data_IF_497278074388
#
_entry.id   IF_497278074388
#
_cell.length_a   1.000
_cell.length_b   1.000
_cell.length_c   1.000
_cell.angle_alpha   90.00
_cell.angle_beta   90.00
_cell.angle_gamma   90.00
#
_symmetry.space_group_name_H-M   'P 1'
#
loop_
_entity.id
_entity.type
_entity.pdbx_description
1 polymer ?
#
# COMPACT_ATOMS: atom_id res chain seq x y z
N UNK A 1 -16.96 -6.45 -5.90
CA UNK A 1 -15.30 -6.37 -6.52
C UNK A 1 -14.26 -5.10 -7.30
N UNK A 2 -15.48 -5.06 -7.88
CA UNK A 2 -15.25 -2.87 -8.80
C UNK A 2 -13.96 -2.02 -7.20
N UNK A 3 -15.01 -2.33 -6.37
CA UNK A 3 -14.66 -1.37 -5.47
C UNK A 3 -13.32 -1.55 -4.76
N UNK A 4 -12.63 -2.86 -4.71
CA UNK A 4 -11.47 -3.70 -4.24
C UNK A 4 -10.51 -2.83 -5.33
N UNK A 5 -10.80 -2.79 -6.30
CA UNK A 5 -9.54 -2.77 -7.58
C UNK A 5 -9.39 -1.05 -7.53
N UNK A 6 -10.69 -0.20 -7.21
CA UNK A 6 -10.52 0.95 -7.46
C UNK A 6 -9.88 1.79 -6.42
N UNK A 7 -9.89 0.99 -4.78
CA UNK A 7 -8.86 1.42 -3.88
C UNK A 7 -7.23 1.00 -4.23
N UNK A 8 -7.12 -0.25 -4.50
CA UNK A 8 -5.72 -0.78 -4.91
C UNK A 8 -5.36 -0.10 -5.83
N UNK A 9 -6.26 0.39 -6.86
CA UNK A 9 -5.50 1.29 -7.85
C UNK A 9 -5.33 2.41 -7.63
N UNK A 10 -5.61 3.44 -6.73
CA UNK A 10 -5.76 4.94 -5.65
C UNK A 10 -4.11 4.26 -4.94
N UNK A 11 -3.93 3.17 -4.16
CA UNK A 11 -3.15 3.25 -3.88
C UNK A 11 -1.76 2.89 -4.67
N UNK A 12 -2.12 2.42 -5.55
CA UNK A 12 -0.69 1.97 -6.60
C UNK A 12 -0.54 3.72 -7.37
N UNK A 13 -1.64 4.17 -7.58
CA UNK A 13 -0.94 5.85 -7.91
C UNK A 13 -0.64 6.54 -7.08
N UNK A 14 -0.86 6.54 -5.59
CA UNK A 14 0.01 7.11 -4.39
C UNK A 14 1.26 6.53 -4.73
N UNK A 15 1.70 5.25 -4.46
CA UNK A 15 3.15 5.19 -4.60
C UNK A 15 4.56 5.81 -5.67
N UNK A 16 3.44 6.09 -6.70
CA UNK A 16 4.55 7.57 -7.51
C UNK A 16 5.04 8.15 -7.22
N UNK A 17 4.51 8.54 -6.14
CA UNK A 17 4.97 10.39 -4.61
C UNK A 17 5.86 9.72 -4.03
N UNK A 18 6.31 8.55 -3.90
CA UNK A 18 7.45 7.52 -3.41
C UNK A 18 8.42 7.13 -3.95
N UNK A 19 9.61 6.81 -3.63
CA UNK A 19 10.68 6.11 -4.20
C UNK A 19 10.19 4.86 -4.01
N UNK A 20 9.40 3.90 -3.82
CA UNK A 20 9.55 2.45 -4.14
C UNK A 20 9.25 2.22 -5.84
N UNK A 21 9.14 2.79 -6.92
CA UNK A 21 9.32 2.28 -8.20
C UNK A 21 10.86 2.16 -8.26
N UNK A 22 11.69 2.81 -7.48
CA UNK A 22 13.38 2.49 -7.45
C UNK A 22 13.87 1.66 -6.55
N UNK A 23 13.59 1.26 -5.82
CA UNK A 23 13.78 0.33 -5.01
C UNK A 23 13.58 -1.12 -5.20
N UNK A 24 11.88 -1.08 -5.63
CA UNK A 24 11.38 -2.60 -5.80
C UNK A 24 11.06 -2.61 -7.08
N UNK A 25 10.82 -3.75 -7.61
CA UNK A 25 9.87 -4.82 -8.76
C UNK A 25 8.28 -4.15 -8.57
N UNK A 26 7.76 -3.62 -9.71
CA UNK A 26 6.54 -3.02 -9.84
C UNK A 26 5.56 -4.66 -9.10
N UNK A 27 5.61 -5.50 -9.55
CA UNK A 27 4.79 -6.60 -8.84
C UNK A 27 4.55 -6.73 -7.38
N UNK A 28 6.01 -6.65 -6.92
CA UNK A 28 5.93 -6.37 -5.37
C UNK A 28 5.18 -5.04 -4.52
N UNK A 29 5.76 -4.03 -5.38
CA UNK A 29 4.49 -3.08 -4.89
C UNK A 29 2.97 -3.15 -5.14
N UNK A 30 2.43 -3.79 -6.27
CA UNK A 30 1.48 -4.01 -6.62
C UNK A 30 0.40 -4.76 -5.61
N UNK A 31 1.47 -6.07 -5.06
CA UNK A 31 1.06 -7.25 -4.33
C UNK A 31 0.96 -6.49 -2.90
N UNK A 32 1.65 -5.60 -2.75
CA UNK A 32 1.60 -4.55 -1.50
C UNK A 32 0.48 -4.09 -1.06
N UNK A 33 0.17 -3.29 -2.38
CA UNK A 33 -1.04 -2.25 -2.24
C UNK A 33 -2.43 -3.68 -2.08
N UNK A 34 -2.71 -4.56 -3.09
CA UNK A 34 -3.49 -5.32 -2.88
C UNK A 34 -3.56 -5.99 -1.46
N UNK A 35 -2.22 -6.04 -0.55
CA UNK A 35 -1.96 -6.72 0.60
C UNK A 35 -3.39 -5.56 1.78
N UNK A 36 -2.80 -4.17 1.56
CA UNK A 36 -3.85 -3.21 1.81
C UNK A 36 -4.98 -3.16 2.29
N UNK A 37 -5.63 -3.53 0.45
CA UNK A 37 -6.74 -2.85 0.07
C UNK A 37 -7.35 -4.58 1.34
N UNK A 38 -6.57 -5.80 0.96
CA UNK A 38 -7.34 -6.55 1.49
C UNK A 38 -7.93 -6.62 2.91
N UNK A 39 -6.63 -6.15 3.68
CA UNK A 39 -6.84 -6.09 5.00
C UNK A 39 -8.24 -4.90 5.45
N UNK A 40 -7.83 -3.52 4.62
CA UNK A 40 -8.90 -2.87 5.04
C UNK A 40 -10.71 -3.00 4.79
N UNK A 41 -10.61 -4.03 3.97
CA UNK A 41 -11.98 -4.64 3.57
C UNK A 41 -12.29 -5.82 4.40
N UNK A 42 -11.59 -6.47 5.18
CA UNK A 42 -11.78 -7.13 5.82
C UNK A 42 -11.61 -8.34 4.82
N UNK A 43 -11.17 -8.48 4.23
CA UNK A 43 -10.91 -9.81 3.04
C UNK A 43 -9.70 -10.35 3.47
N UNK A 44 -10.02 -11.67 3.97
CA UNK A 44 -9.20 -13.47 3.88
C UNK A 44 -8.51 -13.74 2.27
N UNK A 45 -7.51 -13.16 2.01
CA UNK A 45 -6.29 -13.50 1.48
C UNK A 45 -5.40 -14.04 0.97
N UNK A 46 -5.62 -14.85 2.00
CA UNK A 46 -4.09 -15.45 2.84
C UNK A 46 -3.58 -16.99 2.11
N UNK A 47 -4.67 -17.78 1.76
CA UNK A 47 -4.54 -18.82 0.47
C UNK A 47 -4.12 -18.17 -0.87
N UNK A 48 -4.69 -17.29 -1.09
CA UNK A 48 -4.23 -16.38 -2.49
C UNK A 48 -2.81 -16.30 -2.49
N UNK A 49 -2.19 -15.23 -1.27
CA UNK A 49 -0.85 -14.91 -1.36
C UNK A 49 0.33 -16.11 -0.79
N UNK A 50 0.01 -16.79 -0.31
CA UNK A 50 0.37 -18.33 -0.18
C UNK A 50 0.51 -18.95 -1.46
N UNK A 51 -0.10 -19.28 -2.69
CA UNK A 51 -0.37 -19.98 -3.91
C UNK A 51 1.32 -19.14 -5.09
N UNK A 52 1.24 -17.64 -4.35
CA UNK A 52 1.86 -16.70 -5.32
C UNK A 52 3.39 -17.20 -5.26
N UNK A 53 3.68 -18.07 -3.87
CA UNK A 53 5.62 -18.24 -3.99
C UNK A 53 6.28 -16.63 -3.85
N UNK A 54 6.03 -15.40 -3.53
CA UNK A 54 6.42 -14.36 -2.82
C UNK A 54 6.69 -14.47 -1.71
N UNK A 55 7.43 -13.86 -1.18
CA UNK A 55 7.68 -13.91 -0.07
C UNK A 55 7.45 -12.76 0.51
N UNK A 56 6.45 -13.05 1.38
CA UNK A 56 5.03 -12.13 2.08
C UNK A 56 6.17 -11.24 3.41
N UNK A 57 7.27 -11.27 3.24
CA UNK A 57 7.69 -10.49 4.92
C UNK A 57 8.20 -9.22 3.57
N UNK A 58 8.42 -9.66 2.47
CA UNK A 58 8.97 -8.01 1.18
C UNK A 58 7.40 -7.51 1.50
N UNK A 59 6.54 -8.37 0.98
CA UNK A 59 5.48 -7.80 0.63
C UNK A 59 4.74 -6.83 2.32
N UNK A 60 4.73 -7.37 3.29
CA UNK A 60 4.64 -6.65 4.45
C UNK A 60 5.50 -5.18 4.51
N UNK A 61 6.64 -5.38 4.07
CA UNK A 61 7.20 -4.19 4.53
C UNK A 61 7.35 -3.38 3.56
N UNK A 62 7.06 -3.55 2.31
CA UNK A 62 6.68 -2.49 1.74
C UNK A 62 5.30 -1.93 1.63
N UNK A 63 4.44 -2.49 2.15
CA UNK A 63 3.07 -2.16 2.80
C UNK A 63 3.08 -1.36 3.83
N UNK A 64 3.83 -1.46 4.54
CA UNK A 64 4.21 -0.54 5.81
C UNK A 64 4.99 0.72 5.55
N UNK A 65 6.09 0.37 4.44
CA UNK A 65 6.28 1.98 4.31
C UNK A 65 5.15 2.63 3.24
N UNK A 66 4.49 2.34 2.65
CA UNK A 66 2.93 3.01 2.55
C UNK A 66 2.39 3.51 3.52
N UNK A 67 1.89 2.71 3.97
CA UNK A 67 1.09 2.85 5.45
C UNK A 67 1.95 4.50 6.30
N UNK A 68 3.33 4.07 6.41
CA UNK A 68 4.25 5.28 7.15
C UNK A 68 4.02 6.46 6.28
N UNK A 69 3.97 6.41 4.82
CA UNK A 69 3.89 7.78 4.21
C UNK A 69 2.57 8.35 4.27
N UNK A 70 1.42 7.24 4.45
CA UNK A 70 -0.16 8.47 4.75
C UNK A 70 -0.04 8.73 5.98
N UNK A 71 0.99 8.31 6.76
CA UNK A 71 1.04 8.74 8.71
C UNK A 71 1.22 9.95 8.00
N UNK A 72 2.35 10.13 7.91
CA UNK A 72 3.31 11.39 7.92
C UNK A 72 2.55 12.86 6.67
N UNK A 73 1.70 12.02 5.68
CA UNK A 73 0.99 13.48 5.24
C UNK A 73 -0.21 13.70 6.21
N UNK A 74 -0.60 13.04 7.02
CA UNK A 74 -1.20 13.43 7.89
C UNK A 74 -1.08 14.45 8.70
N UNK A 75 -0.03 14.07 9.46
CA UNK A 75 0.88 14.82 9.96
C UNK A 75 1.02 16.67 9.62
N UNK A 76 1.70 16.31 8.05
CA UNK A 76 2.17 17.52 7.17
C UNK A 76 0.82 18.30 7.37
N UNK A 77 0.24 17.51 7.01
CA UNK A 77 -1.48 18.39 6.81
C UNK A 77 -2.44 18.98 7.93
N UNK A 78 -1.69 18.38 9.05
CA UNK A 78 -2.45 19.07 10.74
C UNK A 78 -1.54 20.15 10.76
N UNK A 79 -0.36 20.12 10.41
CA UNK A 79 0.34 21.08 10.86
C UNK A 79 0.35 22.50 10.16
N UNK A 80 0.14 22.20 9.01
CA UNK A 80 -0.21 23.64 8.22
C UNK A 80 -1.67 23.88 8.43
N UNK A 81 -2.71 23.41 8.77
CA UNK A 81 -4.02 23.84 9.35
C UNK A 81 -3.78 24.81 10.45
N UNK A 82 -2.55 24.28 11.11
CA UNK A 82 -2.36 25.25 12.59
C UNK A 82 -1.59 26.58 12.33
N UNK A 83 -0.98 26.36 11.13
CA UNK A 83 0.24 27.94 11.21
C UNK A 83 -0.67 28.70 10.11
N UNK A 84 -1.82 28.52 9.65
CA UNK A 84 -2.62 29.43 9.61
C UNK A 84 -4.16 30.15 9.98
#
# INVERSE_FOLDING_TARGET
MEEMTQFTWGLVNDTYKMDLILVHPPHLIALACIYIASVYKDKDGTSWFEELRVDLNVVKNIAVEILDFYENRTSISEEKYMLL
#
